data_IF_614465465683
#
_entry.id   IF_614465465683
#
_cell.length_a   1.000
_cell.length_b   1.000
_cell.length_c   1.000
_cell.angle_alpha   90.00
_cell.angle_beta   90.00
_cell.angle_gamma   90.00
#
_symmetry.space_group_name_H-M   'P 1'
#
loop_
_entity.id
_entity.type
_entity.pdbx_description
1 polymer ?
#
# COMPACT_ATOMS: atom_id res chain seq x y z
N UNK A 1 0.51 -10.58 -18.34
CA UNK A 1 -0.37 -9.48 -18.66
C UNK A 1 -0.38 -9.03 -19.51
N UNK A 2 -2.01 -9.08 -20.52
CA UNK A 2 -1.79 -8.19 -21.70
C UNK A 2 -1.25 -6.73 -21.25
N UNK A 3 -1.22 -6.50 -22.54
CA UNK A 3 0.02 -5.06 -23.08
C UNK A 3 -0.94 -3.52 -22.16
N UNK A 4 -2.11 -3.91 -22.67
CA UNK A 4 -3.61 -2.81 -21.93
C UNK A 4 -3.71 -3.24 -20.83
N UNK A 5 -3.49 -4.07 -20.08
CA UNK A 5 -3.93 -4.39 -18.77
C UNK A 5 -4.51 -3.13 -17.72
N UNK A 6 -5.71 -3.33 -17.30
CA UNK A 6 -6.15 -2.40 -16.66
C UNK A 6 -6.49 -2.28 -14.94
N UNK A 7 -6.46 -1.20 -14.06
CA UNK A 7 -6.86 -1.10 -12.97
C UNK A 7 -8.81 -0.48 -13.07
N UNK A 8 -9.08 -0.08 -13.67
CA UNK A 8 -10.43 0.76 -14.01
C UNK A 8 -9.85 1.94 -14.15
N UNK A 9 -8.90 2.52 -13.81
CA UNK A 9 -7.92 3.40 -13.94
C UNK A 9 -6.82 4.36 -14.88
N UNK A 10 -5.97 3.20 -14.68
CA UNK A 10 -4.61 3.37 -15.36
C UNK A 10 -4.43 1.74 -16.24
N UNK A 11 -3.84 2.15 -17.13
CA UNK A 11 -3.36 1.32 -18.38
C UNK A 11 -2.38 0.60 -18.11
N UNK A 12 -1.54 -0.40 -18.98
CA UNK A 12 -0.25 -0.70 -18.96
C UNK A 12 0.37 -1.50 -17.93
N UNK A 13 1.44 -2.67 -17.91
CA UNK A 13 1.68 -3.18 -16.70
C UNK A 13 2.51 -2.17 -16.06
N UNK A 14 3.18 -1.42 -16.25
CA UNK A 14 4.59 -0.57 -15.92
C UNK A 14 3.04 0.32 -14.82
N UNK A 15 2.25 1.08 -15.18
CA UNK A 15 1.36 2.01 -14.04
C UNK A 15 0.70 0.27 -13.24
N UNK A 16 0.49 -0.45 -13.43
CA UNK A 16 0.25 -1.87 -12.75
C UNK A 16 1.17 -2.21 -11.60
N UNK A 17 2.36 -1.98 -12.15
CA UNK A 17 3.58 -1.93 -11.11
C UNK A 17 3.72 -1.41 -10.01
N UNK A 18 3.28 0.26 -10.58
CA UNK A 18 4.28 1.36 -9.74
C UNK A 18 3.93 0.87 -8.45
N UNK A 19 2.41 0.67 -7.78
CA UNK A 19 1.98 0.34 -6.64
C UNK A 19 2.93 -0.58 -5.57
N UNK A 20 3.23 -1.90 -6.34
CA UNK A 20 4.09 -2.74 -5.62
C UNK A 20 5.80 -2.04 -5.69
N UNK A 21 5.88 -1.33 -6.56
CA UNK A 21 6.97 -0.94 -6.70
C UNK A 21 7.05 0.43 -5.35
N UNK A 22 6.56 1.07 -5.09
CA UNK A 22 6.48 2.30 -4.51
C UNK A 22 5.85 1.31 -2.68
N UNK A 23 5.32 0.41 -2.59
CA UNK A 23 5.14 -0.71 -1.49
C UNK A 23 6.89 -1.28 -0.99
N UNK A 24 7.22 -1.60 -2.31
CA UNK A 24 8.84 -1.85 -1.77
C UNK A 24 10.13 -1.41 -1.67
N UNK A 25 9.54 0.16 -1.89
CA UNK A 25 10.52 1.13 -1.75
C UNK A 25 10.26 1.61 -0.60
N UNK A 26 8.94 1.80 -0.02
CA UNK A 26 8.53 2.53 1.40
C UNK A 26 8.83 1.54 2.72
N UNK A 27 8.38 0.38 2.33
CA UNK A 27 8.06 -0.11 3.71
C UNK A 27 9.62 -0.80 3.61
N UNK A 28 10.22 -1.62 4.63
CA UNK A 28 10.99 -2.21 4.88
C UNK A 28 10.68 -3.97 5.18
N UNK A 29 11.03 -5.23 4.94
CA UNK A 29 10.49 -6.21 5.01
C UNK A 29 9.28 -6.52 4.72
N UNK A 30 9.37 -6.32 3.37
CA UNK A 30 7.81 -6.69 2.49
C UNK A 30 7.70 -7.63 2.47
N UNK A 31 6.43 -8.91 2.88
CA UNK A 31 6.39 -10.12 2.82
C UNK A 31 4.75 -10.05 2.18
N UNK A 32 4.76 -10.77 1.11
CA UNK A 32 3.28 -11.35 0.77
C UNK A 32 3.24 -12.62 0.97
N UNK A 33 1.91 -12.40 1.43
CA UNK A 33 1.14 -14.42 2.00
C UNK A 33 -0.20 -14.49 0.76
N UNK A 34 -0.15 -15.65 -0.25
CA UNK A 34 -1.33 -15.49 -0.13
C UNK A 34 -2.39 -16.51 0.42
N UNK A 35 -3.34 -15.89 0.92
CA UNK A 35 -4.54 -16.70 1.87
C UNK A 35 -5.40 -17.40 0.91
N UNK A 36 -6.04 -17.22 0.00
CA UNK A 36 -6.51 -18.03 -0.67
C UNK A 36 -6.65 -17.60 -1.84
N UNK A 37 -7.31 -18.57 -2.43
CA UNK A 37 -7.61 -18.29 -4.44
C UNK A 37 -9.17 -18.48 -4.52
N UNK A 38 -9.94 -17.67 -4.93
CA UNK A 38 -11.58 -17.91 -5.58
C UNK A 38 -11.86 -17.54 -6.96
N UNK A 39 -12.57 -18.70 -7.64
CA UNK A 39 -12.82 -18.25 -9.19
C UNK A 39 -14.57 -18.15 -9.26
N UNK A 40 -14.86 -17.50 -8.65
CA UNK A 40 -16.26 -17.15 -9.11
C UNK A 40 -16.88 -17.34 -10.18
N UNK A 41 -16.25 -17.06 -11.20
CA UNK A 41 -16.46 -17.46 -12.75
C UNK A 41 -15.07 -17.67 -13.22
N UNK A 42 -15.24 -18.11 -14.63
CA UNK A 42 -14.39 -18.64 -15.93
C UNK A 42 -13.03 -17.51 -16.57
N UNK A 43 -13.71 -16.59 -16.41
CA UNK A 43 -12.90 -15.24 -16.09
C UNK A 43 -12.42 -14.11 -15.04
N UNK A 44 -12.86 -14.28 -13.91
CA UNK A 44 -12.22 -14.20 -12.65
C UNK A 44 -12.09 -14.77 -11.71
N UNK A 45 -10.58 -14.48 -11.31
CA UNK A 45 -9.84 -15.12 -9.75
C UNK A 45 -9.52 -14.04 -9.03
N UNK A 46 -9.78 -14.19 -7.52
CA UNK A 46 -9.84 -13.11 -6.42
C UNK A 46 -9.01 -14.02 -5.89
N UNK A 47 -7.75 -12.87 -5.36
CA UNK A 47 -6.82 -13.40 -4.25
C UNK A 47 -6.90 -12.84 -3.67
N UNK A 48 -6.82 -13.50 -2.07
CA UNK A 48 -6.76 -13.21 -0.78
C UNK A 48 -5.23 -12.98 -0.21
N UNK A 49 -4.54 -11.71 0.35
CA UNK A 49 -3.58 -11.24 0.29
C UNK A 49 -3.81 -11.30 1.79
N UNK A 50 -2.52 -11.02 2.38
CA UNK A 50 -2.04 -10.78 3.75
C UNK A 50 -0.21 -10.04 3.33
N UNK A 51 -0.08 -8.97 3.70
CA UNK A 51 0.77 -7.83 3.25
C UNK A 51 1.47 -7.79 4.76
N UNK A 52 3.20 -8.25 5.23
CA UNK A 52 3.87 -8.07 6.40
C UNK A 52 4.60 -7.22 6.40
N UNK A 53 4.71 -5.43 6.52
CA UNK A 53 5.80 -4.55 6.39
C UNK A 53 6.39 -3.92 7.45
N UNK A 54 7.49 -3.64 7.41
CA UNK A 54 7.79 -2.95 8.77
C UNK A 54 8.08 -1.48 8.62
N UNK A 55 7.44 -0.65 9.31
CA UNK A 55 8.01 0.85 9.45
C UNK A 55 9.07 1.25 9.70
N UNK A 56 9.55 2.13 8.65
CA UNK A 56 11.37 2.09 8.64
C UNK A 56 11.15 3.57 8.90
N UNK A 57 12.60 3.96 9.08
CA UNK A 57 12.83 5.47 8.53
C UNK A 57 12.56 5.71 7.62
N UNK A 58 12.79 5.24 6.62
CA UNK A 58 12.69 5.31 5.08
C UNK A 58 10.92 5.61 4.47
N UNK A 59 10.30 4.75 5.66
CA UNK A 59 8.94 4.97 5.19
C UNK A 59 8.43 5.88 6.24
N UNK A 60 8.62 6.71 6.95
CA UNK A 60 8.78 8.00 7.83
C UNK A 60 8.95 8.92 6.93
N UNK A 61 10.21 8.74 5.84
CA UNK A 61 10.49 9.63 5.37
C UNK A 61 9.98 9.96 3.87
N UNK A 62 9.22 8.72 3.23
CA UNK A 62 8.41 8.91 2.04
C UNK A 62 7.09 8.76 1.96
N UNK A 63 6.77 7.95 2.81
CA UNK A 63 4.72 7.94 3.38
C UNK A 63 4.10 8.57 4.51
N UNK A 64 5.20 9.16 5.39
CA UNK A 64 4.67 10.28 6.19
C UNK A 64 5.45 11.92 6.19
N UNK A 65 5.94 11.94 5.36
CA UNK A 65 7.00 13.11 5.30
C UNK A 65 6.69 14.10 6.00
N UNK A 66 5.21 14.56 6.47
CA UNK A 66 4.49 15.39 7.19
C UNK A 66 4.83 15.57 8.80
N UNK A 67 5.22 13.92 8.88
CA UNK A 67 5.44 13.98 10.17
C UNK A 67 6.41 14.08 11.51
N UNK A 68 7.44 15.18 10.12
CA UNK A 68 8.66 15.60 10.61
C UNK A 68 8.49 16.81 10.64
N UNK A 69 8.90 17.40 11.61
CA UNK A 69 8.85 19.70 11.61
C UNK A 69 9.23 19.96 10.75
N UNK A 70 10.26 19.32 9.88
CA UNK A 70 10.62 20.08 8.41
C UNK A 70 9.66 19.89 7.30
N UNK A 71 8.48 19.11 7.30
CA UNK A 71 7.22 18.92 6.47
C UNK A 71 8.05 18.11 5.59
N UNK A 72 9.20 17.70 4.89
CA UNK A 72 9.79 17.20 3.86
C UNK A 72 10.71 15.96 3.99
N UNK A 73 9.96 15.45 5.41
CA UNK A 73 10.67 13.79 5.74
C UNK A 73 12.10 13.78 6.39
N UNK A 74 12.54 14.91 6.99
CA UNK A 74 13.80 15.04 7.83
C UNK A 74 14.66 15.21 7.10
N UNK A 75 14.39 15.55 5.40
CA UNK A 75 15.60 16.26 4.62
C UNK A 75 16.62 17.39 4.73
N UNK A 76 15.66 18.27 5.66
CA UNK A 76 16.21 19.36 6.20
C UNK A 76 16.57 19.88 7.38
N UNK A 77 16.72 18.69 8.36
CA UNK A 77 16.86 17.83 9.20
C UNK A 77 15.44 18.36 10.28
N UNK A 78 15.70 18.24 11.48
CA UNK A 78 13.79 18.34 12.43
C UNK A 78 13.71 17.15 13.16
N UNK A 79 12.36 17.85 13.81
CA UNK A 79 12.26 16.34 14.64
C UNK A 79 11.11 15.71 14.23
N UNK A 80 11.27 14.52 14.59
CA UNK A 80 10.17 13.89 14.32
C UNK A 80 9.17 13.90 15.39
N UNK A 81 7.40 13.61 15.08
CA UNK A 81 6.27 13.58 15.54
C UNK A 81 6.21 12.63 16.82
N UNK A 82 6.04 12.66 17.82
CA UNK A 82 5.39 11.46 18.38
C UNK A 82 4.52 10.12 17.94
N UNK A 83 3.06 10.66 16.64
CA UNK A 83 3.20 9.39 16.09
C UNK A 83 4.49 8.57 15.26
N UNK A 84 5.44 9.75 14.74
CA UNK A 84 6.09 8.93 13.94
C UNK A 84 6.82 8.01 14.80
N UNK A 85 7.61 8.34 16.48
CA UNK A 85 7.92 7.62 16.87
C UNK A 85 7.77 6.55 17.78
N UNK A 86 6.06 6.65 17.62
CA UNK A 86 5.34 5.36 18.17
C UNK A 86 5.46 4.29 16.97
N UNK A 87 5.24 4.54 15.73
CA UNK A 87 5.03 3.93 14.91
C UNK A 87 6.24 3.33 13.99
N UNK A 88 7.93 3.94 14.42
CA UNK A 88 8.82 3.38 13.67
C UNK A 88 9.44 2.17 14.46
N UNK A 89 9.46 1.11 13.58
CA UNK A 89 10.05 -0.33 13.83
C UNK A 89 8.79 -1.22 13.91
N UNK A 90 7.49 -0.77 14.23
CA UNK A 90 6.35 -1.96 14.26
C UNK A 90 6.29 -2.45 12.86
N UNK A 91 5.60 -3.40 12.94
CA UNK A 91 5.27 -4.25 11.60
C UNK A 91 4.16 -4.81 11.87
N UNK A 92 3.27 -3.85 10.69
CA UNK A 92 2.22 -3.86 10.00
C UNK A 92 1.74 -5.62 9.19
N UNK A 93 0.62 -5.86 9.77
CA UNK A 93 -0.29 -6.45 9.08
C UNK A 93 -1.24 -6.54 8.09
N UNK A 94 -1.40 -6.30 6.89
CA UNK A 94 -1.98 -5.61 5.84
C UNK A 94 -3.05 -6.32 5.37
N UNK A 95 -4.34 -6.96 5.65
CA UNK A 95 -5.17 -7.75 5.03
C UNK A 95 -5.14 -7.10 3.73
N UNK A 96 -5.63 -8.14 2.19
CA UNK A 96 -6.12 -7.64 0.92
C UNK A 96 -6.33 -8.59 0.13
N UNK A 97 -7.13 -7.59 -1.08
CA UNK A 97 -7.38 -8.82 -2.47
C UNK A 97 -6.88 -8.57 -3.29
N UNK A 98 -6.70 -9.32 -4.58
CA UNK A 98 -6.70 -9.17 -5.51
C UNK A 98 -7.62 -9.51 -6.39
N UNK A 99 -8.25 -8.65 -7.36
CA UNK A 99 -9.26 -8.88 -8.32
C UNK A 99 -8.45 -9.41 -9.78
N UNK A 100 -8.64 -10.48 -10.68
CA UNK A 100 -7.91 -10.55 -11.48
C UNK A 100 -9.17 -10.92 -12.78
N UNK A 101 -9.33 -10.01 -13.85
CA UNK A 101 -10.17 -10.41 -15.30
C UNK A 101 -8.88 -11.34 -16.23
N UNK A 102 -9.81 -12.22 -16.54
CA UNK A 102 -8.98 -12.97 -17.70
C UNK A 102 -9.44 -13.40 -18.90
N UNK A 103 -8.72 -12.99 -19.77
CA UNK A 103 -9.35 -13.50 -21.24
C UNK A 103 -8.92 -14.78 -21.39
N UNK A 104 -9.92 -15.17 -21.64
CA UNK A 104 -9.98 -16.88 -21.87
C UNK A 104 -9.17 -17.45 -23.54
N UNK A 105 -9.52 -16.51 -24.58
CA UNK A 105 -9.11 -16.68 -25.57
C UNK A 105 -7.91 -16.51 -25.42
N UNK A 106 -7.04 -15.33 -25.11
CA UNK A 106 -5.25 -15.15 -25.16
C UNK A 106 -5.20 -15.79 -24.21
N UNK A 107 -5.60 -16.27 -22.86
CA UNK A 107 -4.93 -16.84 -21.51
C UNK A 107 -4.04 -15.62 -20.65
N UNK A 108 -4.50 -14.58 -20.98
CA UNK A 108 -3.67 -13.51 -20.16
C UNK A 108 -5.04 -12.67 -19.26
N UNK A 109 -4.44 -12.31 -17.88
CA UNK A 109 -5.08 -11.27 -17.25
C UNK A 109 -4.96 -9.94 -18.21
N UNK A 110 -6.46 -10.06 -18.14
CA UNK A 110 -7.20 -8.32 -19.38
C UNK A 110 -7.25 -7.34 -18.00
N UNK A 111 -7.79 -7.42 -16.64
CA UNK A 111 -7.81 -6.39 -15.69
C UNK A 111 -7.18 -7.05 -14.02
N UNK A 112 -6.87 -5.76 -13.60
CA UNK A 112 -6.39 -5.93 -11.62
C UNK A 112 -6.64 -5.33 -11.45
N UNK A 113 -7.31 -5.80 -10.07
CA UNK A 113 -8.05 -4.54 -9.05
C UNK A 113 -7.78 -5.06 -7.92
N UNK A 114 -6.80 -4.44 -7.22
CA UNK A 114 -6.20 -4.48 -5.74
C UNK A 114 -7.22 -3.27 -4.37
N UNK A 115 -6.78 -4.15 -3.66
CA UNK A 115 -7.60 -3.52 -2.34
C UNK A 115 -6.59 -4.20 -1.11
N UNK A 116 -6.20 -3.33 -0.36
CA UNK A 116 -5.83 -3.50 1.36
C UNK A 116 -6.15 -2.40 2.06
N UNK A 117 -5.88 -3.05 3.58
CA UNK A 117 -6.44 -1.86 4.96
C UNK A 117 -4.95 -2.07 5.34
N UNK A 118 -4.77 -0.94 5.35
CA UNK A 118 -3.52 -0.30 6.23
C UNK A 118 -4.29 0.28 7.22
N UNK A 119 -5.67 0.93 7.72
CA UNK A 119 -6.24 1.62 8.24
C UNK A 119 -6.30 0.88 9.66
N UNK A 120 -6.86 -0.33 9.38
CA UNK A 120 -6.53 -1.39 10.57
C UNK A 120 -5.77 -1.92 11.53
N UNK A 121 -4.75 -2.28 11.02
CA UNK A 121 -3.16 -1.91 11.68
C UNK A 121 -2.93 -0.82 12.42
N UNK A 122 -2.90 0.37 12.00
CA UNK A 122 -2.82 1.74 12.40
C UNK A 122 -3.78 1.90 13.50
N UNK A 123 -4.41 1.77 13.77
CA UNK A 123 -5.79 2.09 14.75
C UNK A 123 -4.84 0.91 15.78
N UNK A 124 -5.05 -0.40 15.32
CA UNK A 124 -4.02 -1.05 16.77
C UNK A 124 -2.97 -0.69 17.36
N UNK A 125 -2.13 0.21 15.92
CA UNK A 125 -0.77 0.29 16.56
C UNK A 125 -1.43 1.99 17.58
N UNK A 126 -1.76 2.60 16.89
CA UNK A 126 -2.12 4.31 17.57
C UNK A 126 -3.20 4.14 18.55
N UNK A 127 -3.63 3.27 19.15
CA UNK A 127 -4.82 3.12 19.50
C UNK A 127 -5.89 4.09 19.82
N UNK A 128 -6.08 4.95 18.39
CA UNK A 128 -7.16 5.36 18.53
C UNK A 128 -7.59 6.32 16.90
N UNK A 129 -8.70 6.39 16.60
CA UNK A 129 -8.95 7.02 15.20
C UNK A 129 -8.31 8.48 15.12
N UNK A 130 -8.44 9.19 16.50
CA UNK A 130 -8.09 10.81 16.07
C UNK A 130 -6.64 10.63 16.06
N UNK A 131 -5.45 9.73 15.98
CA UNK A 131 -4.43 9.58 15.85
C UNK A 131 -3.92 8.57 14.45
N UNK A 132 -5.03 8.16 14.15
CA UNK A 132 -5.05 7.23 12.96
C UNK A 132 -5.01 8.42 11.64
N UNK A 133 -6.15 9.15 12.23
CA UNK A 133 -6.64 10.82 11.36
C UNK A 133 -5.34 11.85 11.18
N UNK A 134 -4.93 12.04 12.23
CA UNK A 134 -3.73 12.84 12.09
C UNK A 134 -2.41 12.39 11.29
N UNK A 135 -2.05 10.87 11.52
CA UNK A 135 -0.81 10.33 10.72
C UNK A 135 -1.29 10.18 8.72
N UNK A 136 -2.97 10.21 8.53
CA UNK A 136 -2.68 10.38 7.42
C UNK A 136 -3.11 11.66 6.90
N UNK A 137 -3.29 12.79 7.83
CA UNK A 137 -3.17 14.01 7.10
C UNK A 137 -2.30 14.17 6.50
N UNK A 138 -2.23 14.81 4.51
CA UNK A 138 -1.07 14.90 3.85
C UNK A 138 -0.19 13.74 4.09
N UNK A 139 -0.71 12.32 4.15
CA UNK A 139 0.27 10.94 4.04
C UNK A 139 0.53 11.33 2.38
N UNK A 140 1.68 10.43 1.87
CA UNK A 140 1.69 10.02 0.49
C UNK A 140 1.51 8.83 0.35
N UNK A 141 0.57 7.88 1.45
CA UNK A 141 0.12 6.40 1.30
C UNK A 141 -1.73 6.81 2.05
N UNK A 142 -2.57 6.37 1.19
CA UNK A 142 -4.01 6.29 1.54
C UNK A 142 -4.34 5.06 2.79
N UNK A 143 -5.40 5.14 3.51
CA UNK A 143 -5.54 4.16 4.24
C UNK A 143 -6.18 2.93 3.71
N UNK A 144 -6.12 2.86 2.60
CA UNK A 144 -6.88 2.17 1.40
C UNK A 144 -5.03 0.98 0.64
N UNK A 145 -4.12 1.55 1.25
CA UNK A 145 -2.56 1.14 0.62
C UNK A 145 -2.08 1.83 -0.54
N UNK A 146 -2.46 2.55 -1.41
CA UNK A 146 -2.50 3.30 -2.65
C UNK A 146 -1.37 4.48 -2.27
N UNK A 147 -0.20 4.56 -3.39
CA UNK A 147 0.93 5.68 -2.76
C UNK A 147 0.43 6.70 -3.93
N UNK A 148 0.29 8.11 -3.30
CA UNK A 148 0.14 9.39 -4.19
C UNK A 148 1.87 9.83 -5.04
N UNK A 149 1.97 9.85 -6.10
CA UNK A 149 3.08 10.04 -6.60
C UNK A 149 3.18 11.35 -6.43
N UNK A 150 4.04 12.32 -6.34
CA UNK A 150 4.32 13.68 -6.38
C UNK A 150 4.81 13.74 -8.19
N UNK A 151 4.31 14.67 -8.52
CA UNK A 151 4.39 15.16 -10.21
C UNK A 151 5.50 15.79 -9.78
#
# INVERSE_FOLDING_TARGET
>A
MAPDVTDGSLFGVDAQLENWRLLALYFGDVRVDLKGLRTPTTDTLIAGTVTRATITNNTLRRAFPQLNSDGVGGTKGGVWSPLAAKMMGNRLVIHGSVVFGWDCATDKVVSHYSQADILSPMLNLLGSLRDVSCAFIKARVTPDCKFVTCD
#
